data_IF_722444026467
#
_entry.id   IF_722444026467
#
_cell.length_a   1.000
_cell.length_b   1.000
_cell.length_c   1.000
_cell.angle_alpha   90.00
_cell.angle_beta   90.00
_cell.angle_gamma   90.00
#
_symmetry.space_group_name_H-M   'P 1'
#
loop_
_entity.id
_entity.type
_entity.pdbx_description
1 polymer ?
#
# COMPACT_ATOMS: atom_id res chain seq x y z
N UNK A 1 -15.43 17.68 3.21
CA UNK A 1 -16.19 15.94 2.87
C UNK A 1 -14.38 15.54 2.28
N UNK A 2 -14.23 14.57 2.56
CA UNK A 2 -13.36 13.25 1.98
C UNK A 2 -14.43 12.07 1.00
N UNK A 3 -14.23 12.41 -0.23
CA UNK A 3 -14.93 11.49 -1.17
C UNK A 3 -14.39 9.91 -0.87
N UNK A 4 -15.24 9.09 -0.65
CA UNK A 4 -14.98 7.90 -0.89
C UNK A 4 -14.83 7.47 -2.49
N UNK A 5 -13.31 6.86 -2.91
CA UNK A 5 -12.44 6.62 -4.14
C UNK A 5 -13.58 5.33 -4.64
N UNK A 6 -13.76 5.51 -6.09
CA UNK A 6 -15.26 4.46 -6.26
C UNK A 6 -14.48 3.03 -6.40
N UNK A 7 -13.21 2.98 -6.29
CA UNK A 7 -12.55 1.61 -5.89
C UNK A 7 -13.54 0.50 -4.82
N UNK A 8 -13.36 1.72 -3.65
CA UNK A 8 -14.48 0.52 -2.87
C UNK A 8 -15.91 1.10 -2.75
N UNK A 9 -16.67 1.69 -3.94
CA UNK A 9 -18.14 1.30 -4.42
C UNK A 9 -18.46 0.21 -4.53
N UNK A 10 -19.56 -0.58 -3.79
CA UNK A 10 -19.86 -1.36 -4.44
C UNK A 10 -21.05 -1.44 -5.97
N UNK A 11 -21.56 0.02 -6.27
CA UNK A 11 -22.14 0.24 -7.14
C UNK A 11 -21.39 1.39 -7.84
N UNK A 12 -21.64 2.13 -8.90
CA UNK A 12 -21.17 3.69 -9.21
C UNK A 12 -21.98 4.64 -8.68
N UNK A 13 -21.59 5.75 -7.81
CA UNK A 13 -22.63 6.39 -7.05
C UNK A 13 -21.84 7.47 -6.77
N UNK A 14 -22.20 8.65 -7.61
CA UNK A 14 -21.47 10.07 -7.15
C UNK A 14 -22.88 11.03 -6.92
N UNK A 15 -23.55 11.00 -5.92
CA UNK A 15 -24.59 11.49 -5.60
C UNK A 15 -24.27 12.66 -4.78
N UNK A 16 -23.40 12.36 -3.97
CA UNK A 16 -22.14 12.91 -2.81
C UNK A 16 -21.61 14.30 -3.81
N UNK A 17 -21.12 13.93 -4.71
CA UNK A 17 -20.42 15.06 -5.43
C UNK A 17 -21.26 15.88 -6.51
N UNK A 18 -22.34 16.03 -6.53
CA UNK A 18 -23.38 16.01 -7.11
C UNK A 18 -24.19 17.29 -5.74
N UNK A 19 -24.35 16.82 -4.76
CA UNK A 19 -24.81 17.57 -3.71
C UNK A 19 -23.62 18.46 -3.50
N UNK A 20 -22.31 18.34 -3.56
CA UNK A 20 -20.89 19.02 -3.48
C UNK A 20 -21.25 20.34 -4.08
N UNK A 21 -21.39 19.82 -5.47
CA UNK A 21 -21.96 20.92 -6.09
C UNK A 21 -22.35 21.72 -6.47
N UNK A 22 -24.12 21.36 -6.21
CA UNK A 22 -24.91 22.01 -5.65
C UNK A 22 -25.02 23.43 -4.27
N UNK A 23 -24.06 22.85 -3.08
CA UNK A 23 -24.15 23.52 -2.41
C UNK A 23 -22.21 24.69 -2.29
N UNK A 24 -22.05 24.67 -3.92
CA UNK A 24 -20.61 25.36 -4.29
C UNK A 24 -19.66 24.96 -3.48
N UNK A 25 -19.51 24.00 -3.11
CA UNK A 25 -18.35 23.06 -2.04
C UNK A 25 -16.90 23.39 -2.93
N UNK A 26 -16.21 23.49 -2.80
CA UNK A 26 -14.24 23.71 -3.79
C UNK A 26 -14.13 22.47 -3.53
N UNK A 27 -12.98 21.83 -4.82
CA UNK A 27 -11.85 21.19 -4.26
C UNK A 27 -10.88 21.53 -3.36
N UNK A 28 -10.59 21.01 -2.22
CA UNK A 28 -9.49 22.18 -1.32
C UNK A 28 -8.30 20.85 -1.56
N UNK A 29 -8.24 20.02 -2.17
CA UNK A 29 -7.47 19.06 -2.18
C UNK A 29 -7.86 17.85 -3.25
N UNK A 30 -6.81 17.13 -4.06
CA UNK A 30 -6.76 15.97 -4.21
C UNK A 30 -5.49 15.18 -4.07
N UNK A 31 -5.44 13.89 -3.70
CA UNK A 31 -4.35 13.16 -3.52
C UNK A 31 -4.37 11.91 -4.73
N UNK A 32 -3.42 11.90 -5.18
CA UNK A 32 -2.75 11.11 -6.06
C UNK A 32 -2.60 9.51 -5.27
N UNK A 33 -3.38 8.62 -5.99
CA UNK A 33 -3.34 7.24 -5.25
C UNK A 33 -2.85 6.11 -6.40
N UNK A 34 -2.37 5.20 -6.03
CA UNK A 34 -2.10 4.11 -7.32
C UNK A 34 -2.64 2.84 -7.26
N UNK A 35 -3.26 2.48 -7.94
CA UNK A 35 -4.87 0.93 -8.14
C UNK A 35 -4.46 0.40 -9.29
N UNK A 36 -4.40 -1.10 -8.40
CA UNK A 36 -4.25 -2.07 -9.68
C UNK A 36 -5.91 -2.30 -10.21
N UNK A 37 -6.06 -2.64 -11.13
CA UNK A 37 -7.08 -3.66 -11.70
C UNK A 37 -6.56 -4.80 -11.89
N UNK A 38 -6.79 -5.87 -10.04
CA UNK A 38 -6.81 -7.46 -9.74
C UNK A 38 -6.99 -8.45 -11.56
N UNK A 39 -8.76 -7.80 -11.86
CA UNK A 39 -9.13 -8.40 -12.80
C UNK A 39 -8.20 -8.25 -14.29
N UNK A 40 -7.50 -6.90 -14.19
CA UNK A 40 -7.31 -6.80 -15.65
C UNK A 40 -5.77 -5.65 -15.43
N UNK A 41 -5.14 -6.62 -15.04
CA UNK A 41 -3.70 -5.63 -14.45
C UNK A 41 -3.20 -5.65 -15.58
N UNK A 42 -2.44 -4.02 -16.11
CA UNK A 42 -1.40 -3.84 -17.00
C UNK A 42 -0.02 -4.60 -16.90
N UNK A 43 0.49 -4.82 -17.59
CA UNK A 43 1.89 -5.69 -17.55
C UNK A 43 3.34 -5.22 -16.94
N UNK A 44 3.43 -5.16 -15.88
CA UNK A 44 4.83 -5.77 -15.14
C UNK A 44 5.98 -5.40 -15.92
N UNK A 45 6.37 -4.30 -16.04
CA UNK A 45 8.11 -4.28 -16.34
C UNK A 45 8.93 -5.25 -16.26
N UNK A 46 9.81 -5.56 -17.69
CA UNK A 46 10.88 -6.32 -17.28
C UNK A 46 11.80 -5.90 -16.26
N UNK A 47 12.19 -5.32 -16.10
CA UNK A 47 13.00 -4.33 -14.62
C UNK A 47 11.95 -5.10 -13.37
N UNK A 48 10.93 -4.51 -13.00
CA UNK A 48 10.00 -5.34 -11.90
C UNK A 48 10.33 -6.65 -11.64
N UNK A 49 9.94 -7.81 -12.67
CA UNK A 49 10.10 -8.52 -12.65
C UNK A 49 11.18 -9.08 -12.48
N UNK A 50 12.24 -8.63 -12.97
CA UNK A 50 13.90 -9.16 -12.66
C UNK A 50 14.32 -8.93 -10.85
N UNK A 51 13.73 -7.56 -10.55
CA UNK A 51 13.93 -7.57 -8.92
C UNK A 51 13.13 -8.92 -8.03
N UNK A 52 12.34 -9.33 -8.43
CA UNK A 52 11.60 -9.98 -8.34
C UNK A 52 11.92 -11.69 -8.33
N UNK A 53 12.62 -11.87 -9.51
CA UNK A 53 12.91 -13.15 -9.68
C UNK A 53 14.90 -13.05 -9.03
N UNK A 54 15.08 -11.78 -8.48
CA UNK A 54 16.51 -11.40 -7.50
C UNK A 54 15.92 -11.90 -6.72
N UNK A 55 15.35 -11.54 -5.86
CA UNK A 55 14.64 -11.88 -4.10
C UNK A 55 14.47 -12.93 -4.11
N UNK A 56 14.06 -13.72 -4.98
CA UNK A 56 13.60 -15.30 -4.78
C UNK A 56 15.42 -16.36 -5.07
N UNK A 57 15.86 -15.78 -5.75
CA UNK A 57 17.48 -16.26 -5.80
C UNK A 57 18.15 -16.27 -4.81
N UNK A 58 18.22 -14.66 -4.02
CA UNK A 58 18.89 -14.44 -3.20
C UNK A 58 18.41 -15.04 -1.83
N UNK A 59 17.60 -16.22 -1.60
CA UNK A 59 16.59 -16.42 -0.54
C UNK A 59 15.57 -16.50 0.02
N UNK A 60 14.84 -15.27 -0.46
CA UNK A 60 13.96 -14.54 0.06
C UNK A 60 13.05 -15.00 0.36
N UNK A 61 12.40 -15.50 1.48
CA UNK A 61 11.07 -16.25 1.60
C UNK A 61 9.52 -14.88 2.00
N UNK A 62 8.28 -15.15 1.22
CA UNK A 62 7.42 -14.39 2.13
C UNK A 62 6.29 -15.12 2.97
N UNK A 63 6.32 -14.62 4.19
CA UNK A 63 6.08 -15.10 5.35
C UNK A 63 4.73 -14.16 5.73
N UNK A 64 3.69 -15.17 6.07
CA UNK A 64 2.67 -13.95 6.97
C UNK A 64 2.39 -14.32 8.13
N UNK A 65 2.62 -12.99 8.72
CA UNK A 65 2.79 -13.38 10.28
C UNK A 65 1.80 -12.64 10.88
N UNK A 66 1.43 -12.98 12.19
CA UNK A 66 0.95 -12.71 13.36
C UNK A 66 1.06 -12.00 14.71
N UNK A 67 2.03 -12.37 15.00
CA UNK A 67 2.83 -12.23 16.83
C UNK A 67 3.39 -10.90 16.75
N UNK A 68 2.98 -10.67 17.37
CA UNK A 68 3.13 -9.28 18.83
C UNK A 68 4.57 -8.61 18.43
N UNK A 69 5.62 -9.79 18.24
CA UNK A 69 6.77 -9.17 17.85
C UNK A 69 7.25 -9.02 16.84
N UNK A 70 6.66 -9.57 15.98
CA UNK A 70 6.20 -9.39 14.55
C UNK A 70 6.05 -8.42 14.12
N UNK A 71 4.82 -7.73 14.11
CA UNK A 71 4.56 -6.63 14.47
C UNK A 71 5.36 -5.43 14.73
N UNK A 72 5.80 -5.57 15.76
CA UNK A 72 6.94 -4.64 16.13
C UNK A 72 8.07 -4.40 15.58
N UNK A 73 9.04 -5.52 15.06
CA UNK A 73 9.66 -5.66 14.20
C UNK A 73 9.37 -4.74 12.97
N UNK A 74 8.16 -4.74 12.06
CA UNK A 74 7.84 -4.20 11.45
C UNK A 74 7.52 -2.87 11.48
N UNK A 75 7.25 -2.61 12.66
CA UNK A 75 6.74 -1.10 12.52
C UNK A 75 8.43 -0.22 12.91
N UNK A 76 9.28 -0.97 13.87
CA UNK A 76 10.48 -0.18 13.67
C UNK A 76 11.68 -0.27 12.52
N UNK A 77 11.04 -1.18 11.45
CA UNK A 77 11.65 -1.14 10.56
C UNK A 77 11.33 -0.01 9.46
N UNK A 78 10.00 -0.09 9.10
CA UNK A 78 9.04 1.26 9.03
C UNK A 78 9.80 2.70 9.79
N UNK A 79 9.73 2.94 10.83
CA UNK A 79 9.76 3.89 11.34
C UNK A 79 11.42 4.26 11.12
N UNK A 80 12.50 3.84 11.01
CA UNK A 80 13.98 3.30 10.45
C UNK A 80 13.69 4.50 9.19
N UNK A 81 12.85 3.70 8.14
CA UNK A 81 12.94 4.06 6.69
C UNK A 81 12.23 5.54 6.81
N UNK A 82 10.91 5.74 7.56
CA UNK A 82 10.33 7.00 7.94
C UNK A 82 11.25 8.00 8.38
N UNK A 83 11.85 8.06 9.00
CA UNK A 83 12.78 8.86 10.20
C UNK A 83 14.12 9.19 9.40
N UNK A 84 14.88 8.22 8.27
CA UNK A 84 15.52 8.59 7.68
C UNK A 84 15.10 9.69 6.46
N UNK A 85 14.32 9.23 5.52
CA UNK A 85 13.59 10.12 4.43
C UNK A 85 12.80 11.03 4.55
N UNK A 86 11.90 11.01 6.01
CA UNK A 86 11.27 12.04 6.17
C UNK A 86 10.89 12.65 7.49
N UNK A 87 11.81 12.08 8.15
CA UNK A 87 11.59 13.01 9.46
C UNK A 87 10.83 12.56 9.97
N UNK A 88 9.21 11.63 10.48
CA UNK A 88 8.46 11.02 10.92
C UNK A 88 8.25 9.85 10.88
N UNK A 89 7.46 9.95 11.75
CA UNK A 89 6.93 8.08 12.14
C UNK A 89 5.66 7.47 11.91
N UNK A 90 5.63 6.66 11.51
CA UNK A 90 3.98 5.46 11.09
C UNK A 90 3.19 6.08 12.24
N UNK A 91 1.77 6.63 12.08
CA UNK A 91 0.83 6.86 12.60
C UNK A 91 0.55 5.73 14.10
N UNK A 92 0.55 4.45 13.18
CA UNK A 92 0.52 3.18 13.98
C UNK A 92 1.97 2.92 15.20
N UNK A 93 1.83 2.33 16.46
CA UNK A 93 2.73 1.25 17.13
C UNK A 93 2.65 0.11 16.40
N UNK A 94 3.27 -1.00 16.90
CA UNK A 94 3.02 -2.18 16.60
C UNK A 94 2.39 -3.11 17.29
N UNK A 95 2.01 -2.30 18.93
CA UNK A 95 0.57 -2.55 19.73
C UNK A 95 -0.37 -2.59 19.04
N UNK A 96 -0.39 -1.43 18.13
CA UNK A 96 -1.76 -1.26 17.49
C UNK A 96 -1.99 -1.90 17.00
N UNK A 97 -1.22 -1.92 15.58
CA UNK A 97 -1.32 -2.93 14.95
C UNK A 97 -1.69 -4.13 14.60
N UNK A 98 -1.00 -5.15 16.27
CA UNK A 98 -1.58 -5.96 16.45
C UNK A 98 -2.80 -6.55 17.08
N UNK A 99 -3.66 -5.55 18.04
CA UNK A 99 -4.43 -5.13 18.43
C UNK A 99 -5.50 -5.27 17.46
N UNK A 100 -5.18 -4.18 16.31
CA UNK A 100 -6.34 -4.30 14.95
C UNK A 100 -6.22 -5.33 14.47
N UNK A 101 -5.09 -6.68 14.46
CA UNK A 101 -5.25 -7.82 13.30
C UNK A 101 -6.04 -8.35 14.74
N UNK A 102 -6.17 -8.53 15.92
CA UNK A 102 -6.44 -9.82 16.60
C UNK A 102 -7.92 -9.23 16.90
N UNK A 103 -8.40 -8.10 16.57
CA UNK A 103 -9.97 -7.87 16.18
C UNK A 103 -10.55 -7.78 14.71
N UNK A 104 -9.82 -7.84 13.72
CA UNK A 104 -10.35 -8.11 12.73
C UNK A 104 -8.76 -8.71 11.90
N UNK A 105 -8.65 -10.21 12.16
CA UNK A 105 -7.85 -11.36 11.72
C UNK A 105 -7.85 -11.97 10.25
N UNK A 106 -9.00 -11.36 9.76
CA UNK A 106 -8.98 -11.79 8.34
C UNK A 106 -8.90 -10.42 7.58
N UNK A 107 -8.97 -9.03 8.31
CA UNK A 107 -8.66 -8.27 7.36
C UNK A 107 -7.35 -7.43 7.21
N UNK A 108 -6.50 -7.82 8.45
CA UNK A 108 -5.32 -7.20 8.70
C UNK A 108 -4.50 -7.98 8.54
N UNK A 109 -3.50 -7.67 7.57
CA UNK A 109 -2.28 -8.87 7.51
C UNK A 109 -0.95 -7.92 7.23
N UNK A 110 -0.02 -9.14 7.93
CA UNK A 110 1.49 -8.58 7.48
C UNK A 110 1.84 -9.81 6.41
N UNK A 111 2.57 -8.94 5.74
CA UNK A 111 3.62 -9.88 4.54
C UNK A 111 4.81 -9.81 4.76
N UNK A 112 5.31 -10.29 5.37
CA UNK A 112 6.95 -9.98 5.58
C UNK A 112 7.72 -10.82 4.96
N UNK A 113 9.28 -10.14 4.02
CA UNK A 113 9.91 -10.74 3.22
C UNK A 113 11.44 -11.18 3.91
N UNK A 114 11.18 -12.24 4.72
CA UNK A 114 12.40 -12.77 5.45
C UNK A 114 13.77 -13.53 4.91
N UNK A 115 14.45 -13.43 5.21
CA UNK A 115 16.16 -13.35 4.69
C UNK A 115 17.06 -14.23 5.43
N UNK A 116 17.30 -14.80 6.22
CA UNK A 116 18.35 -15.73 6.92
C UNK A 116 17.81 -15.23 8.30
N UNK A 117 16.68 -15.86 8.90
CA UNK A 117 15.66 -15.22 9.96
C UNK A 117 15.07 -14.07 10.39
N UNK A 118 15.64 -12.78 9.58
CA UNK A 118 15.28 -11.51 9.67
C UNK A 118 13.99 -11.05 8.85
N UNK A 119 13.78 -10.43 9.08
CA UNK A 119 12.48 -9.49 8.86
C UNK A 119 13.83 -8.24 7.73
N UNK A 120 13.73 -8.02 6.16
CA UNK A 120 14.38 -6.99 5.64
C UNK A 120 13.51 -6.21 4.71
N UNK A 121 12.12 -6.62 4.81
CA UNK A 121 10.86 -5.65 4.12
C UNK A 121 9.68 -6.67 4.81
N UNK A 122 8.29 -5.53 4.04
CA UNK A 122 7.29 -6.14 4.37
C UNK A 122 5.93 -5.07 4.24
N UNK A 123 5.01 -5.30 4.39
CA UNK A 123 3.80 -4.40 3.92
C UNK A 123 2.68 -5.08 4.73
N UNK A 124 2.22 -4.17 5.52
CA UNK A 124 0.64 -4.49 6.23
C UNK A 124 -0.44 -3.83 5.18
N UNK A 125 -1.28 -4.94 5.10
CA UNK A 125 -2.56 -4.67 4.11
C UNK A 125 -3.93 -4.55 4.98
N UNK A 126 -4.35 -3.99 4.56
CA UNK A 126 -6.24 -3.77 5.20
C UNK A 126 -6.85 -4.23 3.74
N UNK A 127 -7.74 -5.82 4.09
CA UNK A 127 -8.37 -5.83 3.43
C UNK A 127 -9.77 -5.35 3.27
N UNK A 128 -10.37 -5.55 2.66
CA UNK A 128 -11.88 -4.81 2.54
C UNK A 128 -12.70 -5.74 1.31
N UNK A 129 -13.89 -5.44 1.24
CA UNK A 129 -14.76 -5.77 0.50
C UNK A 129 -14.11 -6.33 -1.36
N UNK A 130 -14.35 -5.72 -2.01
CA UNK A 130 -13.73 -5.47 -3.13
C UNK A 130 -12.07 -4.89 -3.11
N UNK A 131 -11.53 -4.43 -2.38
CA UNK A 131 -10.01 -3.85 -2.26
C UNK A 131 -9.28 -3.98 -1.24
N UNK A 132 -8.32 -4.41 -1.23
CA UNK A 132 -6.94 -5.08 -0.69
C UNK A 132 -5.85 -3.39 -0.42
N UNK A 133 -5.50 -2.85 0.41
CA UNK A 133 -5.11 -1.72 0.94
C UNK A 133 -3.76 -2.17 1.27
N UNK A 134 -2.58 -1.34 0.86
CA UNK A 134 -1.26 -1.43 1.76
C UNK A 134 -1.10 -0.10 2.68
N UNK A 135 -1.48 -0.76 3.36
CA UNK A 135 -1.20 0.30 4.62
C UNK A 135 -0.02 0.86 4.86
N UNK A 136 0.78 0.06 4.75
CA UNK A 136 2.11 0.29 5.19
C UNK A 136 3.49 -0.99 4.25
N UNK A 137 4.15 0.24 3.73
CA UNK A 137 5.34 -0.79 3.46
C UNK A 137 7.33 -0.33 3.19
N UNK A 138 7.47 -1.24 3.95
CA UNK A 138 9.00 -0.73 4.57
C UNK A 138 9.90 -1.93 3.85
N UNK A 139 11.22 -1.51 3.90
CA UNK A 139 12.30 -2.40 3.45
C UNK A 139 13.59 -1.41 3.44
N UNK A 140 14.31 -2.38 4.15
CA UNK A 140 15.99 -1.74 4.58
C UNK A 140 16.88 -1.93 3.00
N UNK A 141 18.43 -1.28 3.03
CA UNK A 141 18.99 -1.21 2.29
C UNK A 141 19.55 -2.27 1.60
N UNK A 142 19.63 -3.61 1.99
CA UNK A 142 19.87 -4.97 1.60
C UNK A 142 18.46 -5.45 1.07
N UNK A 143 17.12 -5.12 1.24
CA UNK A 143 15.98 -5.21 0.81
C UNK A 143 15.82 -4.96 -0.41
N UNK A 144 16.32 -3.44 -0.57
CA UNK A 144 16.01 -2.31 -1.96
C UNK A 144 16.74 -2.90 -2.67
N UNK A 145 18.20 -3.57 -2.73
CA UNK A 145 18.93 -3.94 -3.52
C UNK A 145 18.78 -5.42 -4.21
N UNK A 146 18.01 -6.31 -3.14
CA UNK A 146 17.67 -7.41 -4.09
C UNK A 146 16.12 -7.47 -4.56
N UNK A 147 15.67 -6.05 -4.80
CA UNK A 147 14.16 -6.27 -4.47
C UNK A 147 13.17 -6.93 -3.71
N UNK A 148 13.10 -7.22 -2.13
CA UNK A 148 12.18 -8.11 -1.43
C UNK A 148 11.08 -7.23 -0.83
N UNK A 149 11.29 -6.03 -1.30
CA UNK A 149 9.97 -5.54 -1.22
C UNK A 149 9.10 -5.77 -2.43
N UNK A 150 9.58 -6.06 -3.49
CA UNK A 150 8.88 -5.79 -5.10
C UNK A 150 8.22 -7.53 -4.70
N UNK A 151 8.72 -8.53 -3.96
CA UNK A 151 8.40 -9.64 -3.61
C UNK A 151 7.07 -10.10 -3.05
N UNK A 152 7.57 -9.22 -2.10
CA UNK A 152 6.18 -9.22 -0.92
C UNK A 152 4.87 -8.27 -1.69
N UNK A 153 5.21 -7.75 -2.27
CA UNK A 153 3.92 -7.11 -3.35
C UNK A 153 3.18 -7.51 -4.20
N UNK A 154 4.17 -8.44 -4.79
CA UNK A 154 3.96 -9.54 -5.98
C UNK A 154 3.24 -10.50 -5.22
N UNK A 155 3.65 -10.98 -4.37
CA UNK A 155 2.59 -12.07 -3.69
C UNK A 155 1.09 -11.56 -2.92
N UNK A 156 1.34 -10.39 -2.58
CA UNK A 156 -0.06 -9.85 -2.50
C UNK A 156 -0.73 -9.82 -3.30
N UNK A 157 -0.47 -9.70 -4.49
CA UNK A 157 -1.05 -9.33 -6.04
C UNK A 157 -1.53 -10.68 -6.36
N UNK A 158 -0.68 -11.72 -6.09
CA UNK A 158 -0.97 -12.69 -6.56
C UNK A 158 -2.28 -13.39 -5.76
N UNK A 159 -2.28 -13.88 -4.38
CA UNK A 159 -3.08 -13.67 -3.32
C UNK A 159 -4.17 -13.01 -3.68
N UNK A 160 -4.32 -12.13 -4.04
CA UNK A 160 -5.88 -11.19 -3.77
C UNK A 160 -6.17 -11.43 -5.17
N UNK A 161 -5.75 -11.77 -6.24
CA UNK A 161 -6.07 -11.22 -7.78
C UNK A 161 -7.70 -12.35 -8.09
N UNK A 162 -7.49 -13.62 -7.42
CA UNK A 162 -8.99 -13.94 -7.88
C UNK A 162 -9.99 -13.59 -6.43
N UNK A 163 -9.68 -12.99 -5.29
CA UNK A 163 -11.08 -12.56 -4.75
C UNK A 163 -11.42 -11.16 -5.07
N UNK A 164 -10.04 -10.43 -4.79
CA UNK A 164 -10.49 -8.89 -4.84
C UNK A 164 -10.57 -8.36 -6.64
N UNK A 165 -11.07 -6.92 -6.59
CA UNK A 165 -11.24 -6.21 -7.28
C UNK A 165 -9.97 -5.43 -7.92
N UNK A 166 -9.30 -4.68 -7.08
CA UNK A 166 -8.42 -3.76 -6.75
C UNK A 166 -7.28 -4.29 -5.63
N UNK A 167 -6.21 -3.67 -5.87
CA UNK A 167 -5.26 -3.73 -4.86
C UNK A 167 -5.02 -1.56 -5.28
N UNK A 168 -5.22 -1.22 -3.77
CA UNK A 168 -4.91 0.16 -3.48
C UNK A 168 -3.57 0.39 -2.82
N UNK A 169 -2.33 1.35 -3.66
CA UNK A 169 -0.86 1.48 -2.48
C UNK A 169 -1.30 2.77 -1.85
N UNK A 170 -2.17 3.27 -1.87
CA UNK A 170 -2.68 4.20 -1.20
C UNK A 170 -1.68 5.72 -1.58
N UNK A 171 -1.83 7.04 -1.47
CA UNK A 171 -1.02 8.04 -1.63
C UNK A 171 0.23 8.08 -2.38
N UNK A 172 0.81 8.97 -3.15
CA UNK A 172 2.03 9.25 -3.43
C UNK A 172 2.31 10.71 -3.60
N UNK A 173 1.46 11.91 -3.25
CA UNK A 173 1.07 12.90 -2.54
C UNK A 173 1.80 13.30 -1.14
N UNK A 174 2.84 14.33 -0.88
CA UNK A 174 3.63 14.78 -0.17
C UNK A 174 3.31 16.07 0.20
N UNK A 175 3.83 16.87 1.30
CA UNK A 175 3.63 18.65 1.57
C UNK A 175 3.18 19.06 1.38
N UNK A 176 1.43 18.96 1.32
CA UNK A 176 0.65 19.69 1.00
C UNK A 176 -0.32 19.36 -0.20
N UNK A 177 -0.79 19.88 -1.10
CA UNK A 177 -1.73 20.23 -1.98
C UNK A 177 -1.59 19.49 -3.52
N UNK A 178 -0.07 19.72 -3.68
CA UNK A 178 0.31 19.61 -4.92
C UNK A 178 1.77 18.69 -5.18
N UNK A 179 2.51 18.57 -4.65
CA UNK A 179 3.55 17.51 -4.55
C UNK A 179 3.35 16.22 -4.87
N UNK A 180 3.95 15.83 -6.13
CA UNK A 180 3.40 14.49 -6.39
C UNK A 180 5.28 14.00 -5.94
N UNK A 181 5.55 12.93 -5.42
CA UNK A 181 7.02 12.28 -5.24
C UNK A 181 6.47 11.52 -6.30
N UNK A 182 7.05 11.79 -7.07
CA UNK A 182 6.83 11.13 -8.68
C UNK A 182 7.86 9.64 -8.45
N UNK A 183 9.01 9.61 -7.54
CA UNK A 183 9.60 8.46 -7.53
C UNK A 183 8.78 6.91 -7.01
N UNK A 184 8.16 7.26 -6.02
CA UNK A 184 7.00 6.84 -4.95
C UNK A 184 5.84 6.18 -6.17
N UNK A 185 5.57 7.23 -7.03
CA UNK A 185 4.52 7.06 -7.83
C UNK A 185 4.86 5.94 -9.30
N UNK A 186 5.88 6.39 -9.80
CA UNK A 186 6.13 5.29 -10.43
C UNK A 186 7.26 4.05 -9.72
N UNK A 187 7.18 3.56 -8.94
CA UNK A 187 7.83 2.42 -8.08
C UNK A 187 6.29 1.81 -7.92
N UNK A 188 5.27 2.16 -7.45
CA UNK A 188 3.74 1.80 -7.24
C UNK A 188 3.24 1.70 -9.02
N UNK A 189 3.26 2.09 -9.63
CA UNK A 189 2.71 1.89 -11.38
C UNK A 189 3.45 0.58 -11.88
N UNK A 190 4.75 0.73 -11.24
CA UNK A 190 5.53 -0.52 -11.88
C UNK A 190 4.97 -1.95 -11.39
N UNK A 191 4.22 -1.80 -10.67
CA UNK A 191 3.51 -3.18 -10.32
C UNK A 191 1.78 -3.34 -11.65
N UNK A 192 2.07 -2.51 -12.30
CA UNK A 192 0.99 -2.67 -13.58
C UNK A 192 -0.12 -1.36 -12.56
N UNK A 193 0.01 -0.88 -11.76
CA UNK A 193 -0.94 0.45 -11.46
C UNK A 193 -1.22 1.72 -12.12
N UNK A 194 -2.36 1.90 -11.99
CA UNK A 194 -2.45 3.67 -12.41
C UNK A 194 -3.60 4.28 -11.48
N UNK A 195 -3.03 5.65 -11.73
CA UNK A 195 -3.57 7.01 -10.55
C UNK A 195 -5.14 6.64 -10.22
N UNK A 196 -5.21 6.28 -8.94
CA UNK A 196 -7.19 6.95 -8.62
C UNK A 196 -6.97 8.00 -7.98
N UNK A 197 -8.10 8.76 -7.81
CA UNK A 197 -7.47 10.23 -7.05
C UNK A 197 -8.60 10.50 -5.70
N UNK A 198 -8.16 10.51 -4.58
CA UNK A 198 -9.03 10.88 -3.62
C UNK A 198 -9.24 12.41 -3.02
N UNK A 199 -10.53 12.71 -3.35
CA UNK A 199 -10.99 14.34 -3.47
C UNK A 199 -11.13 14.66 -1.87
N UNK A 200 -11.09 15.95 -1.50
CA UNK A 200 -11.29 16.63 -0.47
C UNK A 200 -11.91 17.65 -0.57
N UNK A 201 -13.38 17.90 -0.24
CA UNK A 201 -14.27 19.32 -0.83
C UNK A 201 -14.44 19.76 0.71
N UNK A 202 -14.26 21.41 0.45
CA UNK A 202 -14.37 22.17 1.41
C UNK A 202 -15.42 22.85 1.13
N UNK A 203 -16.84 23.03 1.95
CA UNK A 203 -17.95 23.39 1.78
C UNK A 203 -17.86 25.21 2.22
#
# INVERSE_FOLDING_TARGET
YKVIPHIFHEQPAEEDRYALFVQNARIEKIEASTVINLKKPLKMPKGRKAQISRAKREGVLIEELSGSEDFQTFINLENAVLTEHHGVRAVHTGEELKLLHDRLPENIHLFASMKDGKMIAGTVVYEYDKVVHTQYMAANDEARLIGALDFAVATVIEKYKASKKWLDFGISTEHGKIYLNEGLCSQKEGFGGRTDVYEIWEL
#
